data_IF_348962636098
#
_entry.id   IF_348962636098
#
_cell.length_a   1.000
_cell.length_b   1.000
_cell.length_c   1.000
_cell.angle_alpha   90.00
_cell.angle_beta   90.00
_cell.angle_gamma   90.00
#
_symmetry.space_group_name_H-M   'P 1'
#
loop_
_entity.id
_entity.type
_entity.pdbx_description
1 polymer ?
#
# COMPACT_ATOMS: atom_id res chain seq x y z
N UNK A 1 -0.07 -24.00 4.01
CA UNK A 1 -0.27 -23.33 4.78
C UNK A 1 -0.93 -22.08 3.98
N UNK A 2 -1.88 -21.25 3.90
CA UNK A 2 -2.13 -20.01 3.18
C UNK A 2 -2.66 -18.96 4.69
N UNK A 3 -1.88 -17.92 4.39
CA UNK A 3 -2.56 -16.24 5.23
C UNK A 3 -2.68 -15.71 4.13
N UNK A 4 -4.19 -15.36 4.13
CA UNK A 4 -4.47 -14.01 3.41
C UNK A 4 -5.25 -13.07 4.22
N UNK A 5 -5.03 -11.86 4.45
CA UNK A 5 -5.97 -11.01 5.13
C UNK A 5 -6.97 -9.72 4.59
N UNK A 6 -6.43 -10.32 3.11
CA UNK A 6 -7.48 -9.61 2.43
C UNK A 6 -8.89 -10.31 1.19
N UNK A 7 -8.60 -11.29 1.94
CA UNK A 7 -9.78 -12.91 1.72
C UNK A 7 -11.31 -12.13 2.16
N UNK A 8 -12.03 -12.36 1.34
CA UNK A 8 -13.26 -11.53 1.25
C UNK A 8 -13.55 -10.29 1.59
N UNK A 9 -12.76 -9.34 1.38
CA UNK A 9 -12.51 -7.92 0.99
C UNK A 9 -13.11 -7.24 0.35
N UNK A 10 -13.15 -6.21 0.16
CA UNK A 10 -13.07 -5.08 -0.97
C UNK A 10 -11.83 -4.84 -1.49
N UNK A 11 -11.87 -4.83 -3.02
CA UNK A 11 -10.67 -4.63 -3.95
C UNK A 11 -10.48 -3.08 -4.66
N UNK A 12 -9.97 -2.24 -4.19
CA UNK A 12 -9.40 -0.99 -4.70
C UNK A 12 -8.87 -1.01 -5.87
N UNK A 13 -9.33 -0.29 -7.33
CA UNK A 13 -8.92 -0.03 -8.10
C UNK A 13 -8.18 1.04 -8.35
N UNK A 14 -6.70 1.65 -9.04
CA UNK A 14 -6.17 2.95 -9.54
C UNK A 14 -6.88 3.63 -10.41
N UNK A 15 -7.71 2.76 -11.54
CA UNK A 15 -8.11 2.63 -12.54
C UNK A 15 -9.19 3.72 -12.75
N UNK A 16 -10.16 3.83 -11.77
CA UNK A 16 -11.29 5.07 -11.46
C UNK A 16 -10.98 5.81 -10.24
N UNK A 17 -9.32 5.70 -10.32
CA UNK A 17 -9.41 7.06 -9.52
C UNK A 17 -9.76 8.26 -10.33
N UNK A 18 -10.30 9.36 -9.61
CA UNK A 18 -10.54 10.73 -10.29
C UNK A 18 -9.30 11.43 -10.38
N UNK A 19 -8.36 11.90 -9.41
CA UNK A 19 -7.69 12.92 -9.51
C UNK A 19 -6.66 12.21 -10.46
N UNK A 20 -5.98 10.94 -10.24
CA UNK A 20 -4.97 10.83 -10.75
C UNK A 20 -5.06 9.36 -11.37
N UNK A 21 -5.52 8.65 -12.09
CA UNK A 21 -5.18 7.37 -12.61
C UNK A 21 -4.47 6.68 -12.93
N UNK A 22 -3.45 7.29 -13.50
CA UNK A 22 -2.00 6.52 -13.89
C UNK A 22 -1.10 7.12 -12.98
N UNK A 23 -1.58 7.74 -11.32
CA UNK A 23 -0.31 7.76 -10.43
C UNK A 23 -0.65 7.59 -8.92
N UNK A 24 -1.76 7.25 -8.91
CA UNK A 24 -2.34 6.73 -7.80
C UNK A 24 -2.19 4.82 -7.16
N UNK A 25 -0.88 4.47 -7.78
CA UNK A 25 -1.19 3.21 -7.08
C UNK A 25 -0.48 3.29 -5.59
N UNK A 26 0.42 4.01 -5.11
CA UNK A 26 0.75 4.63 -3.95
C UNK A 26 -0.50 4.76 -2.66
N UNK A 27 -1.50 5.70 -3.35
CA UNK A 27 -2.58 5.51 -2.19
C UNK A 27 -3.67 4.65 -2.75
N UNK A 28 -4.33 4.12 -3.26
CA UNK A 28 -4.72 3.18 -3.85
C UNK A 28 -4.34 1.78 -2.76
N UNK A 29 -3.07 1.44 -3.15
CA UNK A 29 -2.34 0.21 -2.33
C UNK A 29 -2.55 0.42 -1.05
N UNK A 30 -2.20 1.73 -0.35
CA UNK A 30 -2.79 2.14 1.36
C UNK A 30 -3.79 1.88 1.16
N UNK A 31 -4.81 2.34 0.77
CA UNK A 31 -6.30 1.56 1.16
C UNK A 31 -6.16 0.67 0.81
N UNK A 32 -6.08 -0.13 0.16
CA UNK A 32 -5.87 -1.80 0.25
C UNK A 32 -5.38 -2.21 1.08
N UNK A 33 -4.11 -1.83 1.64
CA UNK A 33 -3.66 -2.15 3.08
C UNK A 33 -4.63 -1.76 4.50
N UNK A 34 -5.16 -1.13 4.09
CA UNK A 34 -5.98 -0.57 5.87
C UNK A 34 -7.53 -1.41 5.86
N UNK A 35 -7.59 -1.93 4.36
CA UNK A 35 -8.86 -2.66 4.28
C UNK A 35 -8.54 -3.79 4.42
N UNK A 36 -7.43 -4.42 4.27
CA UNK A 36 -6.88 -5.83 4.27
C UNK A 36 -6.72 -5.96 5.85
N UNK A 37 -5.95 -5.00 6.42
CA UNK A 37 -5.75 -4.76 7.87
C UNK A 37 -7.15 -4.49 8.66
N UNK A 38 -8.47 -4.73 8.13
CA UNK A 38 -9.44 -4.45 9.27
C UNK A 38 -9.71 -3.07 9.32
N UNK A 39 -9.59 -1.97 8.82
CA UNK A 39 -9.71 -0.79 9.17
C UNK A 39 -11.09 0.00 8.04
N UNK A 40 -12.30 0.63 8.59
CA UNK A 40 -13.65 0.67 8.11
C UNK A 40 -13.32 1.79 6.91
N UNK A 41 -12.61 1.21 6.18
CA UNK A 41 -11.96 1.98 4.78
C UNK A 41 -13.51 3.02 3.84
N UNK A 42 -14.74 2.55 4.38
CA UNK A 42 -15.81 3.25 3.84
C UNK A 42 -15.94 4.17 4.66
N UNK A 43 -15.86 4.45 5.78
CA UNK A 43 -15.79 5.89 6.26
C UNK A 43 -14.88 7.08 5.76
N UNK A 44 -13.89 6.23 5.25
CA UNK A 44 -12.41 7.46 4.69
C UNK A 44 -13.29 8.16 3.35
N UNK A 45 -14.69 8.10 2.60
CA UNK A 45 -14.95 8.41 1.81
C UNK A 45 -15.90 9.83 2.76
N UNK A 46 -16.71 10.72 1.15
CA UNK A 46 -17.03 11.68 1.55
C UNK A 46 -17.98 12.23 0.56
N UNK A 47 -19.03 13.20 0.82
CA UNK A 47 -20.05 13.91 -0.34
C UNK A 47 -19.39 13.96 -1.74
N UNK A 48 -18.22 14.67 -1.20
CA UNK A 48 -17.20 15.09 -3.11
C UNK A 48 -16.44 13.86 -3.06
N UNK A 49 -16.07 12.98 -2.63
CA UNK A 49 -15.51 11.15 -2.94
C UNK A 49 -15.87 10.24 -2.42
N UNK A 50 -16.63 9.62 -3.33
CA UNK A 50 -16.93 8.28 -3.08
C UNK A 50 -15.98 7.15 -2.74
N UNK A 51 -14.73 7.73 -3.42
CA UNK A 51 -13.74 6.36 -3.37
C UNK A 51 -12.99 6.92 -2.25
N UNK A 52 -12.67 6.47 -1.22
CA UNK A 52 -11.45 6.34 0.02
C UNK A 52 -9.76 6.90 -0.48
N UNK A 53 -9.98 6.34 -1.61
CA UNK A 53 -8.31 6.59 -2.33
C UNK A 53 -8.58 8.26 -3.00
N UNK A 54 -9.67 8.41 -3.47
CA UNK A 54 -9.97 10.12 -3.82
C UNK A 54 -9.50 10.85 -2.67
N UNK A 55 -10.46 10.18 -1.76
CA UNK A 55 -10.58 11.06 -0.68
C UNK A 55 -9.12 11.31 0.13
N UNK A 56 -8.43 10.31 0.28
CA UNK A 56 -6.91 10.00 0.74
C UNK A 56 -5.97 11.32 -0.06
N UNK A 57 -6.11 11.25 -1.53
CA UNK A 57 -5.59 12.04 -2.38
C UNK A 57 -5.63 13.31 -2.61
N UNK A 58 -6.73 13.42 -2.11
CA UNK A 58 -7.20 14.69 -2.39
C UNK A 58 -6.60 15.49 -1.03
N UNK A 59 -7.12 14.66 0.44
CA UNK A 59 -6.61 14.97 1.66
C UNK A 59 -4.76 15.23 1.36
N UNK A 60 -4.28 14.45 0.71
CA UNK A 60 -2.34 14.88 0.68
C UNK A 60 -2.30 15.93 -0.04
N UNK A 61 -2.88 16.32 -1.00
CA UNK A 61 -2.92 17.29 -2.00
C UNK A 61 -2.84 18.62 -1.90
N UNK A 62 -3.90 19.03 -0.10
CA UNK A 62 -4.84 19.96 -0.10
C UNK A 62 -4.44 19.80 1.25
N UNK A 63 -4.14 19.16 2.21
CA UNK A 63 -3.52 19.76 3.88
C UNK A 63 -2.29 20.22 3.93
N UNK A 64 -2.90 21.63 4.61
CA UNK A 64 -1.84 22.13 5.17
C UNK A 64 -0.08 21.40 5.92
N UNK A 65 -0.50 20.64 6.30
CA UNK A 65 0.63 19.89 7.67
C UNK A 65 1.26 18.87 6.64
N UNK A 66 0.41 18.09 5.80
CA UNK A 66 0.88 17.56 4.54
C UNK A 66 1.62 18.27 3.60
N UNK A 67 1.45 19.34 2.92
CA UNK A 67 1.89 20.29 2.08
C UNK A 67 2.96 20.88 2.75
N UNK A 68 3.44 21.73 4.34
CA UNK A 68 4.10 22.11 4.73
C UNK A 68 5.57 21.14 5.13
N UNK A 69 5.19 19.65 5.55
CA UNK A 69 5.65 18.22 5.19
C UNK A 69 6.35 18.13 3.94
N UNK A 70 5.57 18.08 2.68
CA UNK A 70 6.42 17.90 1.42
C UNK A 70 7.06 19.01 1.09
N UNK A 71 6.98 20.35 1.23
CA UNK A 71 7.90 21.01 0.88
C UNK A 71 9.57 21.30 1.42
N UNK A 72 9.27 20.58 2.57
CA UNK A 72 10.35 20.65 3.40
C UNK A 72 11.14 19.26 3.40
N UNK A 73 10.66 18.15 2.21
CA UNK A 73 11.24 17.01 2.02
C UNK A 73 11.89 17.53 0.36
N UNK A 74 11.04 18.16 -0.11
CA UNK A 74 11.36 18.58 -1.90
C UNK A 74 10.70 19.98 -1.93
N UNK A 75 12.04 20.81 -1.78
CA UNK A 75 12.14 22.19 -1.93
C UNK A 75 11.62 22.68 -2.76
N UNK A 76 12.37 21.58 -4.27
CA UNK A 76 11.86 21.84 -5.95
C UNK A 76 10.82 21.32 -6.48
N UNK A 77 10.16 20.96 -5.90
CA UNK A 77 9.09 20.22 -5.93
C UNK A 77 9.24 19.06 -7.50
N UNK A 78 9.89 17.95 -7.29
CA UNK A 78 10.89 17.19 -8.09
C UNK A 78 9.17 16.13 -7.95
N UNK A 79 8.90 15.89 -7.37
CA UNK A 79 7.88 14.44 -7.25
C UNK A 79 6.89 14.80 -6.48
N UNK A 80 5.36 14.69 -6.36
CA UNK A 80 4.61 15.12 -5.92
C UNK A 80 4.54 14.36 -4.85
N UNK A 81 3.68 14.86 -3.58
CA UNK A 81 3.61 14.65 -2.47
C UNK A 81 3.60 13.40 -2.06
N UNK A 82 2.08 12.50 -2.53
CA UNK A 82 1.65 11.23 -2.58
C UNK A 82 2.75 10.09 -2.92
N UNK A 83 4.11 10.36 -3.97
CA UNK A 83 5.42 9.92 -4.03
C UNK A 83 6.24 9.56 -3.03
N UNK A 84 6.23 10.73 -2.16
CA UNK A 84 7.23 10.66 -0.88
C UNK A 84 7.04 10.15 0.19
N UNK A 85 7.53 8.63 0.36
CA UNK A 85 6.90 7.95 1.66
C UNK A 85 6.57 8.24 2.62
N UNK A 86 7.22 9.15 3.32
CA UNK A 86 7.39 9.62 4.67
C UNK A 86 6.21 10.43 4.43
N UNK A 87 5.93 11.19 3.24
CA UNK A 87 4.78 12.09 2.74
C UNK A 87 3.25 11.71 3.24
N UNK A 88 3.41 10.26 2.26
CA UNK A 88 2.36 9.46 2.28
C UNK A 88 1.67 8.65 3.84
N UNK A 89 3.22 8.76 4.17
CA UNK A 89 2.77 7.80 5.87
C UNK A 89 2.38 8.95 6.89
N UNK A 90 2.77 9.69 6.79
CA UNK A 90 2.25 11.36 7.68
C UNK A 90 0.70 11.39 7.19
N UNK A 91 0.45 11.45 6.23
CA UNK A 91 -0.93 11.94 5.42
C UNK A 91 -1.85 10.59 5.85
N UNK A 92 -1.46 9.62 5.63
CA UNK A 92 -2.26 8.60 6.18
C UNK A 92 -2.97 8.83 7.39
N UNK A 93 -1.73 9.15 8.39
CA UNK A 93 -2.01 8.70 9.92
C UNK A 93 -2.73 10.00 10.08
N UNK A 94 -2.75 10.79 9.83
CA UNK A 94 -2.78 12.46 10.15
C UNK A 94 -4.67 12.34 9.18
N UNK A 95 -4.99 11.98 8.50
CA UNK A 95 -5.96 11.56 7.53
C UNK A 95 -7.08 10.73 8.59
N UNK A 96 -6.79 9.72 8.83
CA UNK A 96 -7.44 8.64 10.07
C UNK A 96 -7.47 9.46 11.02
N UNK A 97 -7.01 10.09 11.70
CA UNK A 97 -6.95 11.11 12.85
C UNK A 97 -8.30 11.87 12.66
N UNK A 98 -8.10 12.44 11.64
CA UNK A 98 -9.10 13.35 11.27
C UNK A 98 -10.71 12.72 11.54
N UNK A 99 -10.41 11.96 10.75
CA UNK A 99 -11.62 10.90 10.45
C UNK A 99 -11.95 9.85 12.21
N UNK A 100 -11.32 10.21 13.26
CA UNK A 100 -11.63 9.74 14.34
C UNK A 100 -11.26 8.66 14.76
N UNK A 101 -10.50 7.55 13.56
CA UNK A 101 -10.03 6.08 13.51
C UNK A 101 -8.95 5.61 14.64
N UNK A 102 -8.13 6.61 14.57
CA UNK A 102 -7.12 6.71 15.50
C UNK A 102 -6.88 7.90 16.59
N UNK A 103 -6.35 7.56 17.54
CA UNK A 103 -6.75 8.53 18.80
C UNK A 103 -4.93 8.56 19.49
N UNK A 104 -4.82 9.25 20.52
CA UNK A 104 -3.96 9.05 21.56
C UNK A 104 -2.38 8.78 21.24
N UNK A 105 -2.49 9.63 19.85
CA UNK A 105 -0.66 9.88 19.74
C UNK A 105 -0.51 8.02 18.68
N UNK A 106 -1.77 7.11 18.61
CA UNK A 106 -1.13 6.13 18.15
C UNK A 106 -1.26 5.88 16.50
N UNK A 107 -0.39 5.13 15.42
CA UNK A 107 0.33 5.16 14.34
C UNK A 107 -0.64 3.79 13.54
N UNK A 108 -1.53 4.01 12.52
CA UNK A 108 -1.65 2.74 11.53
C UNK A 108 -0.83 2.67 11.02
N UNK A 109 -0.06 3.31 10.19
CA UNK A 109 0.54 3.04 9.50
C UNK A 109 2.56 3.41 9.93
N UNK A 110 3.35 2.91 9.74
CA UNK A 110 5.17 2.84 9.96
C UNK A 110 5.32 2.69 8.54
N UNK A 111 6.04 3.67 8.16
CA UNK A 111 7.01 3.85 7.19
C UNK A 111 8.36 3.33 8.03
N UNK A 112 9.32 2.41 6.91
CA UNK A 112 10.92 1.93 7.01
C UNK A 112 11.47 1.66 5.95
N UNK A 113 13.00 2.22 5.98
CA UNK A 113 13.55 2.11 4.44
C UNK A 113 14.03 0.60 4.24
N UNK A 114 14.21 -0.12 5.79
CA UNK A 114 15.04 -1.23 6.09
C UNK A 114 13.88 -2.20 6.66
N UNK A 115 12.82 -2.75 6.37
CA UNK A 115 12.02 -4.09 6.59
C UNK A 115 12.87 -5.06 6.05
N UNK A 116 12.58 -5.87 7.24
CA UNK A 116 13.17 -7.17 6.66
C UNK A 116 11.81 -8.17 6.38
N UNK A 117 12.06 -9.73 5.65
CA UNK A 117 10.94 -10.16 5.14
C UNK A 117 10.28 -10.96 6.82
N UNK A 118 10.95 -10.94 7.49
CA UNK A 118 10.54 -11.23 9.03
C UNK A 118 9.66 -10.31 9.54
N UNK A 119 9.87 -8.93 9.21
CA UNK A 119 8.68 -7.91 9.70
C UNK A 119 7.64 -7.77 8.88
N UNK A 120 7.41 -8.18 7.86
CA UNK A 120 6.65 -8.30 6.38
C UNK A 120 5.79 -9.47 7.03
N UNK A 121 6.55 -10.55 7.14
CA UNK A 121 6.30 -11.90 8.14
C UNK A 121 5.30 -11.73 9.34
N UNK A 122 5.81 -10.98 10.28
CA UNK A 122 4.90 -10.63 11.06
C UNK A 122 4.21 -10.00 11.46
N UNK A 123 4.22 -8.33 10.79
CA UNK A 123 3.15 -8.07 10.13
C UNK A 123 1.80 -8.38 9.73
N UNK A 124 2.25 -9.39 8.72
CA UNK A 124 0.70 -10.12 8.48
C UNK A 124 0.32 -10.93 9.46
N UNK A 125 0.56 -11.93 9.98
CA UNK A 125 0.58 -12.73 11.02
C UNK A 125 0.13 -12.05 11.90
N UNK A 126 -0.25 -10.95 12.60
CA UNK A 126 -0.73 -10.22 13.48
C UNK A 126 -2.37 -9.05 12.88
N UNK A 127 -2.57 -10.11 11.70
CA UNK A 127 -3.70 -9.76 10.67
C UNK A 127 -3.57 -8.14 9.99
N UNK A 128 -2.11 -7.38 10.03
CA UNK A 128 -1.50 -6.69 9.17
C UNK A 128 -1.66 -6.47 7.74
N UNK A 129 -0.64 -5.73 7.30
CA UNK A 129 -0.66 -5.77 5.68
C UNK A 129 0.49 -4.73 5.47
N UNK A 130 0.91 -4.62 4.38
CA UNK A 130 1.88 -3.59 4.12
C UNK A 130 2.27 -3.22 2.49
N UNK A 131 2.58 -1.98 2.57
CA UNK A 131 2.57 -1.45 1.09
C UNK A 131 4.20 -1.51 0.80
N UNK A 132 4.32 -2.04 -0.10
CA UNK A 132 5.87 -2.45 -1.00
C UNK A 132 6.05 -1.63 -2.11
N UNK A 133 7.19 -0.94 -2.51
CA UNK A 133 7.53 -0.39 -4.14
C UNK A 133 8.10 -1.48 -4.68
N UNK A 134 8.32 -1.60 -6.11
CA UNK A 134 8.95 -2.14 -6.83
C UNK A 134 8.94 -1.89 -8.38
N UNK A 135 9.64 -2.42 -9.34
CA UNK A 135 9.52 -2.55 -10.38
C UNK A 135 8.95 -3.69 -11.01
N UNK A 136 7.97 -3.39 -12.31
CA UNK A 136 7.01 -4.10 -12.48
C UNK A 136 6.94 -3.55 -14.24
N UNK A 137 6.85 -4.84 -14.99
CA UNK A 137 6.99 -4.60 -16.71
C UNK A 137 5.11 -3.99 -16.97
N UNK A 138 5.54 -3.18 -17.66
CA UNK A 138 4.06 -2.56 -18.11
C UNK A 138 4.65 -2.43 -19.75
N UNK A 139 4.18 -2.98 -21.20
CA UNK A 139 4.58 -2.51 -22.03
C UNK A 139 6.14 -2.91 -22.69
N UNK A 140 6.41 -4.01 -22.13
CA UNK A 140 8.28 -4.00 -22.14
C UNK A 140 9.01 -3.29 -21.29
N UNK A 141 8.69 -2.11 -20.64
CA UNK A 141 9.42 -1.16 -20.02
C UNK A 141 8.94 -1.76 -18.15
N UNK A 142 10.29 -1.37 -17.97
CA UNK A 142 10.41 -1.24 -16.24
C UNK A 142 9.54 -0.02 -15.82
N UNK A 143 8.69 -0.16 -15.00
CA UNK A 143 7.65 0.87 -14.21
C UNK A 143 8.15 0.71 -12.87
N UNK A 144 8.20 1.82 -11.98
CA UNK A 144 7.75 2.27 -10.54
C UNK A 144 6.77 1.77 -10.13
N UNK A 145 6.46 1.04 -9.42
CA UNK A 145 4.75 0.69 -8.98
C UNK A 145 5.12 0.63 -7.75
N UNK A 146 3.49 0.42 -7.11
CA UNK A 146 3.21 0.22 -5.87
C UNK A 146 2.40 -0.75 -5.56
N UNK A 147 2.32 -1.86 -4.83
CA UNK A 147 1.52 -2.68 -4.37
C UNK A 147 0.94 -3.23 -2.93
N UNK A 148 -0.11 -3.59 -2.29
CA UNK A 148 -0.42 -3.95 -1.11
C UNK A 148 0.01 -5.38 -1.18
N UNK A 149 0.84 -5.57 -0.37
CA UNK A 149 1.35 -6.86 0.67
C UNK A 149 0.45 -7.48 1.49
N UNK A 150 -0.85 -8.85 0.98
CA UNK A 150 -2.08 -8.96 1.89
C UNK A 150 -1.53 -10.53 2.75
N UNK A 151 -0.99 -11.62 2.02
CA UNK A 151 -0.65 -12.77 2.71
C UNK A 151 0.94 -13.42 2.11
N UNK A 152 0.94 -14.51 2.42
CA UNK A 152 1.21 -15.29 1.75
C UNK A 152 0.84 -17.26 1.91
N UNK A 153 1.70 -18.20 0.83
CA UNK A 153 1.73 -19.46 1.19
C UNK A 153 2.51 -19.93 0.93
N UNK A 154 2.85 -20.91 2.15
CA UNK A 154 3.86 -21.77 2.61
C UNK A 154 3.87 -22.96 1.74
N UNK A 155 5.17 -23.83 1.50
CA UNK A 155 4.83 -25.24 1.32
C UNK A 155 4.53 -25.71 2.73
N UNK A 156 5.29 -27.53 2.38
CA UNK A 156 5.00 -28.30 3.87
C UNK A 156 5.87 -27.91 4.46
N UNK A 157 6.82 -28.00 4.17
CA UNK A 157 8.43 -27.31 4.54
C UNK A 157 8.50 -26.07 5.03
N UNK A 158 7.40 -25.06 5.40
CA UNK A 158 6.99 -23.73 5.90
C UNK A 158 7.73 -22.47 5.44
N UNK A 159 8.08 -22.56 4.40
CA UNK A 159 8.50 -21.85 3.25
C UNK A 159 7.88 -21.32 2.17
N UNK A 160 8.41 -19.66 2.69
CA UNK A 160 7.21 -19.08 1.79
C UNK A 160 7.23 -18.95 0.25
N UNK A 161 6.05 -20.09 -0.41
CA UNK A 161 6.18 -20.15 -1.75
C UNK A 161 6.33 -18.71 -2.74
N UNK A 162 5.06 -17.89 -2.15
CA UNK A 162 4.10 -17.10 -3.10
C UNK A 162 3.97 -16.07 -2.15
N UNK A 163 4.20 -14.65 -2.35
CA UNK A 163 3.34 -13.52 -1.68
C UNK A 163 2.12 -13.30 -2.37
N UNK A 164 1.31 -12.70 -1.49
CA UNK A 164 -0.35 -12.40 -1.71
C UNK A 164 -0.25 -11.31 -1.95
N UNK A 165 -0.74 -10.81 -3.04
CA UNK A 165 -0.36 -9.16 -3.57
C UNK A 165 -2.06 -8.92 -3.73
N UNK A 166 -2.52 -7.40 -3.28
CA UNK A 166 -3.21 -6.63 -4.26
C UNK A 166 -2.19 -5.43 -4.91
N UNK A 167 -2.80 -5.74 -6.45
CA UNK A 167 -2.29 -4.65 -7.45
C UNK A 167 -2.95 -3.88 -7.73
N UNK A 168 -3.00 -2.76 -7.68
CA UNK A 168 -3.98 -1.34 -7.91
C UNK A 168 -4.10 -1.27 -9.24
N UNK A 169 -3.18 -1.49 -10.35
CA UNK A 169 -3.46 -1.49 -11.41
C UNK A 169 -3.94 -2.68 -11.85
N UNK A 170 -3.62 -3.54 -11.68
CA UNK A 170 -4.91 -4.85 -12.11
C UNK A 170 -3.52 -6.25 -12.46
N UNK A 171 -3.48 -6.88 -12.85
CA UNK A 171 -2.76 -8.56 -12.61
C UNK A 171 -1.67 -8.41 -13.72
N UNK A 172 -0.75 -7.80 -13.08
CA UNK A 172 1.04 -7.83 -13.49
C UNK A 172 1.19 -9.06 -14.43
N UNK A 173 0.71 -9.93 -13.89
CA UNK A 173 1.57 -11.51 -14.69
C UNK A 173 0.70 -11.76 -16.31
N UNK A 174 -0.18 -10.67 -16.60
CA UNK A 174 -0.56 -11.04 -17.52
C UNK A 174 -0.30 -9.69 -18.47
N UNK A 175 0.46 -8.76 -18.21
CA UNK A 175 1.30 -7.14 -18.71
C UNK A 175 0.15 -6.46 -18.55
N UNK A 176 -0.88 -6.62 -17.42
CA UNK A 176 -1.97 -5.73 -16.87
C UNK A 176 -2.98 -5.98 -18.03
N UNK A 177 -3.00 -6.90 -19.00
CA UNK A 177 -4.42 -7.29 -19.33
C UNK A 177 -5.75 -7.21 -19.05
N UNK A 178 -5.48 -8.52 -17.68
CA UNK A 178 -5.98 -8.25 -16.68
C UNK A 178 -6.17 -7.16 -15.72
N UNK A 179 -7.64 -6.93 -15.38
CA UNK A 179 -7.69 -5.39 -14.69
C UNK A 179 -8.07 -6.07 -13.02
N UNK A 180 -8.15 -7.40 -13.01
CA UNK A 180 -8.62 -7.62 -11.37
C UNK A 180 -7.34 -7.93 -10.86
N UNK A 181 -6.53 -7.10 -10.21
CA UNK A 181 -5.28 -7.57 -9.31
C UNK A 181 -5.72 -7.98 -7.66
N UNK A 182 -6.71 -8.42 -7.45
CA UNK A 182 -6.80 -8.95 -6.28
C UNK A 182 -6.76 -9.86 -5.86
N UNK A 183 -5.95 -10.45 -5.05
CA UNK A 183 -5.17 -11.43 -4.40
C UNK A 183 -4.40 -11.96 -5.29
N UNK A 184 -3.11 -11.77 -5.87
CA UNK A 184 -2.68 -11.83 -6.83
C UNK A 184 -1.39 -12.94 -5.93
N UNK A 185 -1.24 -14.52 -6.43
CA UNK A 185 0.17 -14.92 -6.32
C UNK A 185 1.11 -14.62 -6.67
N UNK A 186 2.04 -14.20 -6.12
CA UNK A 186 3.47 -13.49 -6.49
C UNK A 186 4.14 -14.48 -6.19
N UNK A 187 4.93 -15.45 -7.34
CA UNK A 187 6.32 -16.21 -6.72
C UNK A 187 7.57 -16.01 -6.17
N UNK A 188 7.90 -16.24 -5.05
CA UNK A 188 8.58 -16.05 -4.45
C UNK A 188 9.86 -15.35 -5.36
N UNK A 189 10.28 -15.62 -6.46
CA UNK A 189 11.30 -15.19 -7.23
C UNK A 189 11.11 -13.72 -7.98
N UNK A 190 9.69 -13.71 -8.70
CA UNK A 190 9.38 -12.62 -9.04
C UNK A 190 9.53 -11.17 -8.10
N UNK A 191 9.03 -11.71 -6.49
CA UNK A 191 8.93 -10.79 -5.18
C UNK A 191 10.84 -10.46 -5.01
N UNK A 192 11.39 -11.45 -5.11
CA UNK A 192 12.83 -10.92 -5.15
C UNK A 192 12.98 -10.15 -6.25
N UNK A 193 12.87 -10.34 -7.37
CA UNK A 193 13.19 -9.42 -8.34
C UNK A 193 12.49 -8.27 -8.26
N UNK A 194 11.59 -8.04 -8.22
CA UNK A 194 10.64 -6.79 -8.68
C UNK A 194 10.57 -6.02 -7.52
N UNK A 195 10.33 -6.73 -6.02
CA UNK A 195 10.02 -5.42 -5.07
C UNK A 195 11.94 -5.68 -4.57
N UNK A 196 12.65 -4.61 -4.76
CA UNK A 196 13.81 -4.78 -5.00
C UNK A 196 14.48 -4.79 -4.05
N UNK A 197 15.43 -5.62 -3.55
CA UNK A 197 16.48 -5.72 -2.10
C UNK A 197 17.32 -4.28 -2.15
N UNK A 198 16.65 -3.04 -1.27
CA UNK A 198 17.82 -2.44 -0.81
C UNK A 198 18.56 -3.13 0.57
N UNK A 199 20.38 -2.93 0.13
CA UNK A 199 21.22 -3.31 1.15
C UNK A 199 20.76 -4.64 1.92
N UNK A 200 21.16 -5.57 1.38
CA UNK A 200 21.25 -7.21 1.81
C UNK A 200 19.68 -7.56 2.25
N UNK A 201 18.52 -7.28 0.80
CA UNK A 201 17.24 -7.88 1.09
C UNK A 201 16.77 -7.12 1.93
N UNK A 202 16.92 -6.21 2.49
CA UNK A 202 16.14 -5.53 3.06
C UNK A 202 15.07 -4.20 2.27
N UNK A 203 13.52 -4.09 2.57
CA UNK A 203 12.86 -3.53 1.54
C UNK A 203 12.22 -2.14 2.09
N UNK A 204 11.73 -1.00 1.14
CA UNK A 204 11.31 -0.02 1.63
C UNK A 204 9.84 -0.81 1.71
N UNK A 205 8.95 -0.33 2.86
CA UNK A 205 8.11 -0.76 3.09
C UNK A 205 7.03 0.66 4.30
N UNK A 206 5.88 0.48 3.72
CA UNK A 206 4.63 1.02 4.65
C UNK A 206 4.08 -0.20 5.43
N UNK A 207 4.20 -0.41 6.75
CA UNK A 207 4.28 -1.48 7.28
C UNK A 207 2.15 -0.84 8.39
N UNK A 208 1.45 -1.55 7.89
CA UNK A 208 -0.18 -1.09 7.94
C UNK A 208 -0.71 -1.80 9.53
N UNK A 209 -1.21 -1.86 10.15
CA UNK A 209 -1.22 -2.37 11.66
C UNK A 209 -2.53 -2.80 11.34
N UNK A 210 -3.18 -4.17 11.99
CA UNK A 210 -4.68 -4.18 12.37
C UNK A 210 -5.17 -3.30 13.11
N UNK A 211 -6.53 -2.73 12.87
CA UNK A 211 -7.86 -2.08 13.25
C UNK A 211 -7.87 -2.77 14.42
N UNK A 212 -7.90 -2.07 15.90
CA UNK A 212 -8.47 -2.80 16.79
C UNK A 212 -9.29 -1.53 17.26
N UNK A 213 -10.70 -2.05 17.39
CA UNK A 213 -12.11 -0.99 18.15
C UNK A 213 -11.21 -0.57 19.48
N UNK A 214 -11.42 0.42 20.17
CA UNK A 214 -11.01 0.88 21.47
C UNK A 214 -12.33 0.85 22.55
#
# INVERSE_FOLDING_TARGET
MTKNNSKNKDYFTQRNNELKPNGACNVTSMINALNAASWPVAQLANERFSQPEDALMNFILTDRQVQELWRKKDPKGLYPPNEWHEVLCHATNLFLEERKLIHDGRTAVEWGERRSVSDLVRTLDSGGSAVLRGLFKYNEKDIGHVVCLVGYEKDSCGQIRNWIIDDPFGDYRTGYKGLNGNDIAMPMDDFQRMIRPENNGLKHAHLVRMFKEC
#
